data_IF_938869632692
#
_entry.id   IF_938869632692
#
_cell.length_a   1.000
_cell.length_b   1.000
_cell.length_c   1.000
_cell.angle_alpha   90.00
_cell.angle_beta   90.00
_cell.angle_gamma   90.00
#
_symmetry.space_group_name_H-M   'P 1'
#
loop_
_entity.id
_entity.type
_entity.pdbx_description
1 polymer ?
#
# COMPACT_ATOMS: atom_id res chain seq x y z
N UNK A 1 -5.20 -22.89 19.83
CA UNK A 1 -5.99 -21.81 20.15
C UNK A 1 -7.55 -21.35 20.68
N UNK A 2 -7.60 -20.69 22.05
CA UNK A 2 -8.30 -20.87 22.79
C UNK A 2 -9.89 -20.39 22.61
N UNK A 3 -9.64 -19.81 20.85
CA UNK A 3 -10.92 -19.19 20.25
C UNK A 3 -10.63 -19.27 18.73
N UNK A 4 -11.58 -20.42 17.66
CA UNK A 4 -11.49 -20.24 16.47
C UNK A 4 -12.13 -18.92 16.25
N UNK A 5 -11.14 -18.49 15.32
CA UNK A 5 -11.45 -17.46 14.59
C UNK A 5 -12.35 -18.00 13.38
N UNK A 6 -13.79 -18.05 13.71
CA UNK A 6 -14.81 -18.44 12.50
C UNK A 6 -14.48 -17.79 11.37
N UNK A 7 -13.90 -16.26 11.38
CA UNK A 7 -14.20 -15.59 9.95
C UNK A 7 -12.57 -16.26 9.38
N UNK A 8 -13.30 -16.39 7.60
CA UNK A 8 -11.88 -16.67 6.99
C UNK A 8 -11.67 -15.95 5.72
N UNK A 9 -11.22 -15.58 5.42
CA UNK A 9 -10.61 -14.98 4.64
C UNK A 9 -11.14 -15.49 3.34
N UNK A 10 -11.16 -15.25 2.22
CA UNK A 10 -11.53 -15.86 0.73
C UNK A 10 -10.57 -16.28 -0.20
N UNK A 11 -9.43 -17.28 -0.03
CA UNK A 11 -8.41 -17.98 -0.03
C UNK A 11 -8.06 -17.01 -1.71
N UNK A 12 -9.37 -17.11 -2.78
CA UNK A 12 -9.16 -16.28 -4.14
C UNK A 12 -8.54 -15.31 -4.31
N UNK A 13 -9.00 -14.11 -2.88
CA UNK A 13 -8.74 -13.40 -3.11
C UNK A 13 -7.35 -12.80 -2.55
N UNK A 14 -6.52 -13.48 -1.63
CA UNK A 14 -5.32 -13.83 -0.91
C UNK A 14 -4.86 -14.18 -2.24
N UNK A 15 -4.76 -15.02 -3.00
CA UNK A 15 -3.76 -15.47 -4.28
C UNK A 15 -4.04 -13.93 -5.00
N UNK A 16 -4.70 -13.44 -5.17
CA UNK A 16 -4.61 -12.16 -6.10
C UNK A 16 -3.73 -11.25 -5.26
N UNK A 17 -3.74 -10.94 -4.29
CA UNK A 17 -3.00 -10.01 -4.08
C UNK A 17 -1.42 -10.71 -3.49
N UNK A 18 -1.20 -12.05 -3.39
CA UNK A 18 0.16 -12.28 -3.42
C UNK A 18 0.81 -12.08 -4.92
N UNK A 19 -0.13 -12.29 -6.45
CA UNK A 19 0.47 -12.61 -7.56
C UNK A 19 1.57 -11.53 -7.61
N UNK A 20 2.78 -11.96 -8.34
CA UNK A 20 3.68 -11.24 -8.88
C UNK A 20 4.43 -10.58 -7.20
N UNK A 21 3.76 -11.26 -6.11
CA UNK A 21 4.92 -11.04 -4.78
C UNK A 21 5.54 -12.35 -3.69
N UNK A 22 6.95 -11.83 -3.27
CA UNK A 22 7.12 -13.20 -2.87
C UNK A 22 6.26 -13.03 -1.20
N UNK A 23 6.93 -14.75 -0.71
CA UNK A 23 6.19 -15.43 0.32
C UNK A 23 6.72 -14.28 1.68
N UNK A 24 8.12 -13.96 1.19
CA UNK A 24 9.06 -13.17 2.18
C UNK A 24 7.78 -11.66 2.38
N UNK A 25 8.07 -10.81 1.35
CA UNK A 25 7.30 -10.05 1.32
C UNK A 25 6.12 -10.12 1.65
N UNK A 26 5.21 -10.52 1.74
CA UNK A 26 4.16 -10.76 2.01
C UNK A 26 3.83 -10.86 4.01
N UNK A 27 5.08 -12.20 4.44
CA UNK A 27 4.82 -12.19 6.19
C UNK A 27 5.49 -11.26 6.30
N UNK A 28 6.34 -10.45 5.70
CA UNK A 28 7.13 -9.01 6.47
C UNK A 28 6.14 -7.92 6.96
N UNK A 29 4.75 -7.96 5.77
CA UNK A 29 3.94 -7.12 5.53
C UNK A 29 2.83 -7.64 6.60
N UNK A 30 2.57 -8.76 6.63
CA UNK A 30 1.83 -9.18 7.09
C UNK A 30 1.96 -9.68 9.20
N UNK A 31 3.12 -9.55 9.21
CA UNK A 31 4.24 -9.55 10.40
C UNK A 31 4.23 -10.81 10.70
N UNK A 32 4.09 -12.14 9.52
CA UNK A 32 4.03 -13.58 10.55
C UNK A 32 4.78 -14.24 9.23
N UNK A 33 5.07 -15.49 9.98
CA UNK A 33 6.36 -16.29 8.97
C UNK A 33 6.00 -16.71 7.77
N UNK A 34 6.97 -16.75 6.86
CA UNK A 34 6.59 -17.46 5.56
C UNK A 34 6.13 -18.53 5.96
N UNK A 35 6.34 -19.77 6.56
CA UNK A 35 5.79 -20.56 6.83
C UNK A 35 4.23 -20.52 7.06
N UNK A 36 3.51 -19.81 7.59
CA UNK A 36 2.02 -19.43 7.66
C UNK A 36 1.47 -18.91 6.37
N UNK A 37 2.40 -17.99 5.59
CA UNK A 37 1.62 -17.64 4.58
C UNK A 37 1.80 -18.53 3.65
N UNK A 38 2.55 -19.36 3.16
CA UNK A 38 2.78 -20.85 2.20
C UNK A 38 1.57 -21.67 2.73
N UNK A 39 1.21 -22.29 4.50
CA UNK A 39 0.55 -23.01 4.32
C UNK A 39 -1.09 -22.21 4.10
N UNK A 40 -1.03 -20.62 4.44
CA UNK A 40 -2.37 -20.42 3.64
C UNK A 40 -2.40 -20.32 2.09
N UNK A 41 -1.75 -20.08 1.46
CA UNK A 41 -1.55 -19.97 0.04
C UNK A 41 -1.73 -21.84 -1.07
N UNK A 42 -0.57 -22.86 -0.05
CA UNK A 42 -0.97 -23.99 -0.28
C UNK A 42 -2.36 -24.51 0.12
N UNK A 43 -3.71 -23.78 0.99
CA UNK A 43 -4.50 -24.17 1.72
C UNK A 43 -4.29 -25.51 2.89
N UNK A 44 -3.04 -25.48 3.01
CA UNK A 44 -2.67 -26.85 4.01
C UNK A 44 -2.97 -26.19 5.82
N UNK A 45 -3.62 -24.45 5.77
CA UNK A 45 -4.13 -23.81 6.81
C UNK A 45 -5.23 -23.14 5.92
N UNK A 46 -6.35 -22.61 6.61
CA UNK A 46 -7.24 -21.76 6.04
C UNK A 46 -6.67 -20.39 6.46
N UNK A 47 -6.98 -19.47 5.42
CA UNK A 47 -6.57 -17.84 5.23
C UNK A 47 -7.39 -17.13 6.28
N UNK A 48 -7.06 -16.35 7.37
CA UNK A 48 -7.43 -15.54 8.38
C UNK A 48 -8.26 -14.82 7.87
N UNK A 49 -9.34 -13.94 8.15
CA UNK A 49 -10.34 -13.09 7.29
C UNK A 49 -9.49 -11.67 7.21
N UNK A 50 -8.27 -11.50 8.13
CA UNK A 50 -7.72 -9.98 8.27
C UNK A 50 -6.80 -9.96 7.01
N UNK A 51 -5.89 -11.26 6.67
CA UNK A 51 -4.82 -11.40 6.33
C UNK A 51 -4.94 -10.48 4.61
N UNK A 52 -6.10 -11.08 3.32
CA UNK A 52 -6.56 -10.83 2.81
C UNK A 52 -7.06 -8.62 2.75
N UNK A 53 -7.64 -8.29 3.61
CA UNK A 53 -8.24 -6.99 4.21
C UNK A 53 -6.89 -6.25 4.73
N UNK A 54 -6.29 -6.67 4.89
CA UNK A 54 -4.94 -5.76 5.52
C UNK A 54 -4.06 -5.63 3.77
N UNK A 55 -4.01 -6.37 2.97
CA UNK A 55 -3.57 -6.96 1.55
C UNK A 55 -3.70 -5.71 0.65
N UNK A 56 -5.28 -5.78 0.63
CA UNK A 56 -6.31 -4.68 0.31
C UNK A 56 -6.22 -3.12 0.56
N UNK A 57 -6.03 -2.61 1.77
CA UNK A 57 -5.68 -1.58 2.52
C UNK A 57 -4.59 -1.07 2.51
N UNK A 58 -3.13 -2.17 1.80
CA UNK A 58 -2.27 -1.67 1.42
C UNK A 58 -1.65 -1.34 -0.12
N UNK A 59 -2.93 -2.17 -0.51
CA UNK A 59 -3.05 -2.04 -2.67
C UNK A 59 -3.81 -0.29 -2.78
N UNK A 60 -4.75 0.23 -1.70
CA UNK A 60 -5.59 1.14 -2.23
C UNK A 60 -4.58 2.23 -1.55
N UNK A 61 -3.71 2.43 -0.44
CA UNK A 61 -3.11 2.86 0.44
C UNK A 61 -1.95 3.10 -0.83
N UNK A 62 -0.73 2.16 -1.31
CA UNK A 62 -0.20 2.17 -2.71
C UNK A 62 -0.53 3.21 -3.64
N UNK A 63 -1.74 2.57 -4.33
CA UNK A 63 -2.49 3.42 -5.45
C UNK A 63 -2.63 4.63 -5.10
N UNK A 64 -3.26 5.46 -3.93
CA UNK A 64 -3.26 6.66 -3.37
C UNK A 64 -1.77 7.17 -3.77
N UNK A 65 -1.57 6.91 -3.30
CA UNK A 65 -0.04 7.33 -2.77
C UNK A 65 0.88 7.56 -4.30
N UNK A 66 0.41 6.59 -5.21
CA UNK A 66 0.57 6.81 -6.69
C UNK A 66 0.21 7.95 -7.41
N UNK A 67 -0.92 8.12 -7.20
CA UNK A 67 -2.24 9.22 -7.46
C UNK A 67 -1.89 10.26 -7.32
N UNK A 68 -0.94 11.14 -5.75
CA UNK A 68 -0.89 11.85 -5.31
C UNK A 68 0.72 12.20 -5.99
N UNK A 69 1.50 11.45 -6.13
CA UNK A 69 2.59 11.58 -6.97
C UNK A 69 2.69 11.59 -8.32
N UNK A 70 1.89 11.06 -8.78
CA UNK A 70 1.66 11.50 -10.19
C UNK A 70 0.87 12.80 -10.73
N UNK A 71 -0.20 13.23 -9.48
CA UNK A 71 -0.66 14.25 -9.79
C UNK A 71 0.49 15.78 -9.19
N UNK A 72 0.90 15.72 -8.09
CA UNK A 72 2.47 16.70 -7.72
C UNK A 72 3.48 16.43 -9.09
N UNK A 73 4.19 15.43 -9.35
CA UNK A 73 4.81 15.65 -10.77
C UNK A 73 4.39 16.00 -12.23
N UNK A 74 2.93 16.34 -12.10
CA UNK A 74 2.23 16.71 -13.55
C UNK A 74 2.65 18.01 -13.22
N UNK A 75 3.53 19.00 -13.87
CA UNK A 75 3.90 20.28 -14.36
C UNK A 75 2.68 20.63 -15.47
N UNK A 76 2.10 21.62 -15.67
CA UNK A 76 1.47 22.28 -17.14
C UNK A 76 2.96 23.01 -17.63
N UNK A 77 2.61 22.54 -18.71
CA UNK A 77 3.88 23.05 -19.79
C UNK A 77 3.84 24.38 -19.95
N UNK A 78 2.55 24.71 -19.90
CA UNK A 78 2.39 26.43 -20.57
C UNK A 78 2.19 27.36 -18.73
N UNK A 79 2.41 26.83 -17.91
CA UNK A 79 2.29 28.51 -16.71
C UNK A 79 3.65 28.40 -16.33
N UNK A 80 3.95 29.72 -16.95
CA UNK A 80 4.85 30.38 -16.38
C UNK A 80 4.39 30.83 -14.94
N UNK A 81 5.28 30.28 -14.00
CA UNK A 81 5.17 30.22 -12.25
C UNK A 81 4.99 32.53 -12.51
N UNK A 82 4.37 33.04 -12.10
CA UNK A 82 4.24 34.54 -12.09
C UNK A 82 5.75 34.77 -11.00
N UNK A 83 6.62 35.23 -11.87
CA UNK A 83 8.00 35.68 -11.04
C UNK A 83 7.28 36.25 -9.62
N UNK A 84 7.69 35.71 -8.40
CA UNK A 84 7.69 36.49 -7.45
C UNK A 84 8.05 37.77 -7.32
N UNK A 85 7.68 38.93 -8.14
CA UNK A 85 8.52 40.19 -7.27
C UNK A 85 8.88 40.33 -6.44
N UNK A 86 10.04 39.90 -5.49
CA UNK A 86 10.82 40.86 -4.21
C UNK A 86 10.59 42.18 -4.16
N UNK A 87 9.41 42.61 -3.62
CA UNK A 87 9.38 43.97 -3.84
C UNK A 87 10.66 44.27 -2.52
N UNK A 88 11.96 44.63 -3.39
CA UNK A 88 13.13 45.41 -2.82
C UNK A 88 12.65 45.94 -1.27
N UNK A 89 13.72 45.53 -0.41
CA UNK A 89 14.34 46.39 0.17
C UNK A 89 14.30 47.72 0.01
N UNK A 90 13.25 49.20 0.30
CA UNK A 90 13.88 50.50 0.25
C UNK A 90 14.64 50.66 2.32
N UNK A 91 15.64 50.31 1.97
CA UNK A 91 16.43 50.59 2.65
C UNK A 91 16.24 52.43 2.79
N UNK A 92 15.83 52.93 3.93
CA UNK A 92 15.54 54.32 4.06
C UNK A 92 16.66 54.78 5.03
N UNK A 93 17.70 55.84 4.41
CA UNK A 93 18.32 55.99 5.08
C UNK A 93 18.22 57.19 6.00
#
# INVERSE_FOLDING_TARGET
MRYPNLRYGKPDEFRYYMNGRTVADVARELRRSERSVSDWLTGRERVPWWAPEILRLRAVERDATRLRFAFNAWKPSNVDAPKRERPHLRIVA
#
